data_IF_205882059175
#
_entry.id   IF_205882059175
#
_cell.length_a   1.000
_cell.length_b   1.000
_cell.length_c   1.000
_cell.angle_alpha   90.00
_cell.angle_beta   90.00
_cell.angle_gamma   90.00
#
_symmetry.space_group_name_H-M   'P 1'
#
loop_
_entity.id
_entity.type
_entity.pdbx_description
1 polymer ?
#
# COMPACT_ATOMS: atom_id res chain seq x y z
N UNK A 1 0.69 -14.18 26.85
CA UNK A 1 -0.32 -13.27 25.77
C UNK A 1 0.31 -13.78 24.32
N UNK A 2 -0.88 -13.34 23.69
CA UNK A 2 -0.92 -14.44 21.88
C UNK A 2 -0.29 -13.26 21.01
N UNK A 3 0.84 -13.83 20.29
CA UNK A 3 1.55 -13.01 19.00
C UNK A 3 0.65 -13.43 17.98
N UNK A 4 0.58 -11.91 17.30
CA UNK A 4 -0.44 -11.95 16.24
C UNK A 4 0.73 -12.14 14.66
N UNK A 5 0.35 -12.64 14.09
CA UNK A 5 1.26 -12.71 12.86
C UNK A 5 0.75 -12.79 11.32
N UNK A 6 0.96 -11.55 10.62
CA UNK A 6 0.70 -11.07 9.64
C UNK A 6 1.50 -12.02 8.12
N UNK A 7 1.69 -13.06 7.65
CA UNK A 7 2.12 -13.53 6.52
C UNK A 7 1.80 -12.83 5.15
N UNK A 8 3.14 -12.04 4.75
CA UNK A 8 3.31 -11.65 3.55
C UNK A 8 3.70 -12.88 2.43
N UNK A 9 2.86 -13.31 1.36
CA UNK A 9 3.34 -13.90 -0.04
C UNK A 9 3.00 -13.37 -1.01
N UNK A 10 3.74 -13.79 -2.12
CA UNK A 10 3.50 -13.40 -3.20
C UNK A 10 4.05 -14.52 -4.48
N UNK A 11 3.58 -14.61 -5.65
CA UNK A 11 3.78 -15.22 -6.68
C UNK A 11 4.65 -14.67 -7.35
N UNK A 12 5.75 -15.45 -7.78
CA UNK A 12 7.07 -15.24 -8.88
C UNK A 12 6.19 -13.92 -9.71
N UNK A 13 5.18 -14.26 -10.18
CA UNK A 13 5.30 -13.27 -11.16
C UNK A 13 4.55 -11.52 -10.50
N UNK A 14 4.21 -12.19 -9.88
CA UNK A 14 3.19 -11.07 -9.11
C UNK A 14 4.22 -10.17 -8.27
N UNK A 15 5.11 -10.81 -7.38
CA UNK A 15 6.73 -10.15 -6.67
C UNK A 15 7.73 -9.32 -8.03
N UNK A 16 7.86 -10.03 -8.82
CA UNK A 16 8.35 -9.85 -10.22
C UNK A 16 8.13 -8.10 -10.53
N UNK A 17 6.47 -8.14 -10.86
CA UNK A 17 5.94 -6.81 -11.19
C UNK A 17 5.72 -5.68 -9.85
N UNK A 18 5.69 -5.93 -8.48
CA UNK A 18 5.84 -5.63 -7.94
C UNK A 18 7.18 -5.00 -7.41
N UNK A 19 8.51 -5.65 -7.72
CA UNK A 19 9.91 -5.32 -7.61
C UNK A 19 10.03 -4.20 -9.00
N UNK A 20 9.68 -4.74 -10.09
CA UNK A 20 9.81 -3.89 -11.25
C UNK A 20 9.76 -2.28 -10.79
N UNK A 21 8.70 -2.53 -10.48
CA UNK A 21 8.01 -0.90 -10.19
C UNK A 21 8.02 -0.21 -8.38
N UNK A 22 9.24 -1.12 -7.53
CA UNK A 22 9.98 -0.26 -6.72
C UNK A 22 9.11 -0.26 -5.48
N UNK A 23 7.81 -1.20 -5.67
CA UNK A 23 6.45 -1.47 -4.56
C UNK A 23 7.10 -2.09 -3.38
N UNK A 24 6.53 -1.68 -1.92
CA UNK A 24 6.88 -1.90 -1.10
C UNK A 24 6.04 -2.48 -0.34
N UNK A 25 5.69 -3.15 0.49
CA UNK A 25 4.46 -3.73 1.76
C UNK A 25 4.56 -2.83 2.65
N UNK A 26 3.90 -1.77 3.03
CA UNK A 26 3.38 -1.39 4.12
C UNK A 26 2.48 -1.90 4.79
N UNK A 27 2.94 -1.96 6.22
CA UNK A 27 1.87 -2.39 7.36
C UNK A 27 1.60 -0.85 8.24
N UNK A 28 0.41 -0.99 9.01
CA UNK A 28 -0.04 0.46 9.66
C UNK A 28 -1.33 -0.29 10.61
N UNK A 29 -1.03 0.34 12.00
CA UNK A 29 -1.91 0.34 12.81
C UNK A 29 -2.63 1.40 13.17
N UNK A 30 -3.64 1.08 13.97
CA UNK A 30 -4.48 2.40 14.03
C UNK A 30 -4.51 2.67 15.22
N UNK A 31 -4.33 3.66 15.62
CA UNK A 31 -4.25 4.63 17.27
C UNK A 31 -5.52 5.38 17.44
N UNK A 32 -6.23 5.28 17.78
CA UNK A 32 -7.32 6.75 18.43
C UNK A 32 -6.38 7.64 19.56
N UNK A 33 -6.62 8.89 19.03
CA UNK A 33 -6.39 9.93 20.36
C UNK A 33 -7.66 10.33 20.91
N UNK A 34 -7.02 11.10 21.88
CA UNK A 34 -8.60 11.72 22.64
C UNK A 34 -9.47 12.60 21.16
N UNK A 35 -9.05 13.05 20.03
CA UNK A 35 -9.88 13.96 19.12
C UNK A 35 -11.03 12.55 18.29
N UNK A 36 -11.05 11.42 18.36
CA UNK A 36 -11.74 10.46 18.16
C UNK A 36 -11.49 10.06 16.94
N UNK A 37 -10.74 10.37 15.72
CA UNK A 37 -10.75 9.68 14.94
C UNK A 37 -9.32 9.08 14.88
N UNK A 38 -9.56 7.88 14.53
CA UNK A 38 -7.81 7.06 14.32
C UNK A 38 -7.32 7.11 13.43
N UNK A 39 -5.87 7.51 13.96
CA UNK A 39 -4.73 7.96 13.02
C UNK A 39 -4.26 6.41 12.45
N UNK A 40 -4.17 6.12 11.02
CA UNK A 40 -3.05 5.08 11.03
C UNK A 40 -1.89 5.56 10.95
N UNK A 41 -1.19 4.87 11.46
CA UNK A 41 0.85 5.06 11.77
C UNK A 41 1.07 3.37 11.07
N UNK A 42 2.59 3.80 10.48
CA UNK A 42 3.30 2.76 10.13
C UNK A 42 3.71 2.44 11.25
N UNK A 43 3.75 0.88 11.10
CA UNK A 43 4.61 -0.32 12.21
C UNK A 43 5.32 -0.99 11.27
N UNK A 44 5.55 -1.31 10.46
CA UNK A 44 6.43 -1.84 9.61
C UNK A 44 6.28 -1.41 7.92
N UNK A 45 7.82 -1.53 7.44
CA UNK A 45 7.93 -1.92 5.81
C UNK A 45 8.83 -3.01 5.57
N UNK A 46 7.94 -3.56 4.74
CA UNK A 46 9.28 -4.52 3.92
C UNK A 46 10.41 -4.31 3.32
N UNK A 47 11.70 -4.34 3.86
CA UNK A 47 13.27 -3.95 3.30
C UNK A 47 13.33 -4.79 1.79
N UNK A 48 13.29 -5.68 1.75
CA UNK A 48 13.33 -6.83 0.43
C UNK A 48 11.68 -7.48 0.32
N UNK A 49 11.84 -7.48 -1.20
CA UNK A 49 10.41 -8.34 -1.34
C UNK A 49 11.19 -9.79 -1.46
N UNK A 50 10.78 -10.67 -0.90
CA UNK A 50 10.63 -12.00 -0.21
C UNK A 50 9.41 -12.43 -0.71
N UNK A 51 9.44 -13.98 -1.34
CA UNK A 51 8.29 -14.57 -1.54
C UNK A 51 7.68 -14.98 -0.22
N UNK A 52 8.08 -15.09 0.61
CA UNK A 52 7.33 -14.65 1.85
C UNK A 52 7.77 -14.30 2.92
N UNK A 53 7.25 -13.38 4.03
CA UNK A 53 7.56 -12.45 4.78
C UNK A 53 6.18 -12.46 5.94
N UNK A 54 6.62 -12.44 6.91
CA UNK A 54 5.98 -11.99 8.40
C UNK A 54 6.82 -10.98 9.29
N UNK A 55 5.44 -10.58 9.62
CA UNK A 55 5.28 -9.30 11.30
C UNK A 55 4.46 -9.94 11.53
N UNK A 56 5.16 -10.01 12.45
CA UNK A 56 4.69 -10.26 14.19
C UNK A 56 4.94 -9.42 15.53
N UNK A 57 4.06 -9.39 16.02
CA UNK A 57 4.03 -8.53 17.43
C UNK A 57 2.94 -9.13 18.36
N UNK A 58 3.46 -8.24 19.49
CA UNK A 58 2.72 -8.60 20.64
C UNK A 58 1.61 -7.60 21.17
N UNK A 59 0.81 -7.61 21.70
CA UNK A 59 0.11 -6.30 22.04
C UNK A 59 0.46 -6.53 23.24
N UNK A 60 1.62 -5.87 23.72
CA UNK A 60 2.76 -5.20 24.38
C UNK A 60 2.31 -3.91 24.57
N UNK A 61 2.53 -2.85 25.15
CA UNK A 61 2.20 -1.48 24.22
C UNK A 61 3.35 -0.44 25.32
N UNK A 62 4.09 0.14 25.27
CA UNK A 62 4.59 1.27 25.53
C UNK A 62 4.62 2.59 24.88
N UNK A 63 4.87 3.47 26.03
CA UNK A 63 4.69 5.10 25.74
C UNK A 63 6.44 5.33 26.05
N UNK A 64 6.52 6.40 24.68
CA UNK A 64 7.93 7.20 24.59
C UNK A 64 7.50 8.79 24.17
N UNK A 65 8.14 9.58 24.05
CA UNK A 65 8.37 10.92 23.43
C UNK A 65 9.42 11.29 22.55
N UNK A 66 9.35 11.86 21.90
CA UNK A 66 9.98 13.24 21.03
C UNK A 66 9.94 14.62 21.02
N UNK A 67 10.87 14.97 21.55
CA UNK A 67 11.00 16.75 21.26
C UNK A 67 10.26 17.06 19.51
N UNK A 68 10.52 16.23 18.13
CA UNK A 68 10.18 16.58 16.92
C UNK A 68 9.79 15.36 16.02
N UNK A 69 8.53 15.84 15.60
CA UNK A 69 8.31 15.01 14.55
C UNK A 69 9.00 15.02 13.50
N UNK A 70 9.86 14.31 12.62
CA UNK A 70 10.51 13.84 11.50
C UNK A 70 9.39 14.42 10.42
N UNK A 71 10.13 14.45 9.56
CA UNK A 71 9.87 14.69 7.91
C UNK A 71 9.52 13.10 7.98
N UNK A 72 8.66 12.99 6.63
CA UNK A 72 8.22 11.75 5.85
C UNK A 72 9.42 11.17 5.24
N UNK A 73 9.41 9.62 5.90
CA UNK A 73 10.81 8.84 5.37
C UNK A 73 11.80 8.24 6.41
N UNK A 74 11.33 9.88 7.45
CA UNK A 74 12.54 9.98 8.41
C UNK A 74 12.55 9.09 10.10
N UNK A 75 13.48 8.55 10.04
CA UNK A 75 13.41 7.39 11.48
C UNK A 75 13.21 8.26 12.51
N UNK A 76 12.60 8.14 13.71
CA UNK A 76 11.87 8.65 14.41
C UNK A 76 13.26 8.70 15.68
N UNK A 77 13.19 9.71 16.09
CA UNK A 77 14.70 9.99 17.37
C UNK A 77 13.62 10.13 18.89
N UNK A 78 13.93 8.95 19.34
CA UNK A 78 12.72 8.68 20.79
C UNK A 78 14.66 9.54 21.90
N UNK A 79 13.65 10.60 22.57
CA UNK A 79 14.06 11.04 23.67
C UNK A 79 14.08 10.08 25.00
N UNK A 80 13.00 9.58 25.21
CA UNK A 80 12.74 8.98 26.64
C UNK A 80 13.49 7.46 26.24
N UNK A 81 13.17 6.34 27.49
CA UNK A 81 13.28 5.35 27.36
C UNK A 81 11.67 5.00 27.59
N UNK A 82 11.18 3.39 26.70
CA UNK A 82 10.16 3.13 26.69
C UNK A 82 9.64 2.87 27.80
N UNK A 83 8.17 3.79 28.00
CA UNK A 83 7.61 3.04 29.36
C UNK A 83 6.60 2.07 29.25
N UNK A 84 6.95 0.82 29.32
CA UNK A 84 5.79 -0.07 29.15
C UNK A 84 4.83 0.11 29.96
N UNK A 85 3.40 0.25 29.53
CA UNK A 85 2.05 0.66 29.85
C UNK A 85 0.54 -0.38 29.85
N UNK A 86 -0.31 -0.68 30.54
CA UNK A 86 -1.31 -1.52 30.01
C UNK A 86 -2.39 -0.64 29.82
N UNK A 87 -3.51 -0.88 29.20
CA UNK A 87 -4.76 -0.16 29.36
C UNK A 87 -5.51 0.01 30.25
N UNK A 88 -5.67 1.32 30.83
CA UNK A 88 -5.98 1.87 31.87
C UNK A 88 -4.74 2.48 33.41
N UNK A 89 -3.19 2.09 32.97
CA UNK A 89 -2.73 2.55 33.55
C UNK A 89 -2.41 4.07 33.19
N UNK A 90 -1.98 5.07 33.81
CA UNK A 90 -1.58 6.48 33.89
C UNK A 90 -0.20 7.29 34.26
N UNK A 91 0.68 7.55 33.20
CA UNK A 91 2.00 8.29 33.53
C UNK A 91 1.90 9.49 33.37
N UNK A 92 2.96 10.23 34.34
CA UNK A 92 3.41 11.32 34.04
C UNK A 92 4.86 11.81 33.47
N UNK A 93 5.34 12.84 33.27
CA UNK A 93 6.40 12.69 32.41
C UNK A 93 6.87 14.34 33.02
N UNK A 94 8.28 13.97 34.12
CA UNK A 94 8.87 14.53 35.05
C UNK A 94 9.10 16.21 34.21
N UNK A 95 9.99 16.84 35.16
CA UNK A 95 10.61 18.26 34.68
C UNK A 95 11.73 18.16 34.22
N UNK A 96 12.44 16.57 33.75
CA UNK A 96 13.73 15.77 33.56
C UNK A 96 13.52 15.32 31.65
N UNK A 97 11.83 14.81 32.13
CA UNK A 97 11.38 13.99 30.71
C UNK A 97 11.40 12.71 31.05
N UNK A 98 11.72 11.84 31.93
CA UNK A 98 11.58 11.01 33.01
C UNK A 98 10.01 10.60 32.85
N UNK A 99 9.72 9.22 32.87
CA UNK A 99 8.47 8.65 32.85
C UNK A 99 8.04 8.26 34.97
N UNK A 100 7.07 8.60 34.64
CA UNK A 100 6.58 8.17 36.52
C UNK A 100 5.33 7.59 36.67
N UNK A 101 4.99 6.89 37.31
CA UNK A 101 3.58 7.01 37.50
C UNK A 101 2.73 7.71 37.92
N UNK A 102 1.21 8.03 37.49
CA UNK A 102 0.95 9.38 37.44
C UNK A 102 0.19 9.57 38.79
N UNK A 103 -0.19 10.41 39.49
CA UNK A 103 -0.74 11.11 40.73
C UNK A 103 -2.70 11.07 40.87
N UNK A 104 -2.03 11.59 39.07
CA UNK A 104 -4.03 11.69 38.65
C UNK A 104 -4.36 10.70 38.46
N UNK A 105 -5.88 10.41 38.88
CA UNK A 105 -6.65 9.39 38.62
C UNK A 105 -7.38 8.78 37.43
N UNK A 106 -7.14 7.56 37.02
CA UNK A 106 -7.54 7.86 35.63
C UNK A 106 -8.95 7.52 35.54
N UNK A 107 -9.55 7.91 34.83
CA UNK A 107 -11.63 8.26 34.38
C UNK A 107 -11.78 6.65 33.89
N UNK A 108 -13.05 6.54 34.64
CA UNK A 108 -13.28 5.18 34.15
C UNK A 108 -13.66 5.21 32.30
N UNK A 109 -13.96 5.96 31.64
CA UNK A 109 -13.41 6.60 30.79
C UNK A 109 -12.62 5.73 29.92
N UNK A 110 -11.03 6.21 30.40
CA UNK A 110 -10.30 6.19 29.76
C UNK A 110 -9.50 4.41 30.53
N UNK A 111 -10.07 3.67 30.97
CA UNK A 111 -9.66 2.49 30.99
C UNK A 111 -9.21 1.65 29.97
N UNK A 112 -9.80 1.60 28.59
CA UNK A 112 -9.48 1.00 27.77
C UNK A 112 -7.91 1.59 26.82
N UNK A 113 -7.19 2.95 27.24
CA UNK A 113 -6.90 3.51 26.62
C UNK A 113 -5.43 3.96 27.48
N UNK A 114 -4.27 4.06 26.84
CA UNK A 114 -3.01 4.48 27.54
C UNK A 114 -3.28 5.86 27.63
N UNK A 115 -2.69 6.54 28.74
CA UNK A 115 -2.95 7.70 29.24
C UNK A 115 -1.64 8.29 29.85
N UNK A 116 -1.61 9.24 29.43
CA UNK A 116 -0.44 10.49 29.65
C UNK A 116 -1.23 11.45 30.89
N UNK A 117 -1.32 11.38 32.31
CA UNK A 117 -1.72 12.09 33.43
C UNK A 117 -0.75 13.90 33.21
N UNK A 118 0.04 14.30 32.96
CA UNK A 118 0.44 15.24 33.57
C UNK A 118 1.82 15.24 32.82
N UNK A 119 2.49 16.54 32.24
CA UNK A 119 3.80 17.11 31.62
C UNK A 119 4.13 18.04 32.30
N UNK A 120 5.51 17.93 33.13
CA UNK A 120 6.11 19.03 33.44
C UNK A 120 7.62 19.14 32.94
N UNK A 121 7.92 18.36 31.79
CA UNK A 121 8.54 18.87 30.79
C UNK A 121 8.76 19.84 30.63
N UNK A 122 9.86 20.99 30.49
CA UNK A 122 9.90 22.31 30.18
C UNK A 122 10.83 22.94 29.66
N UNK A 123 11.29 22.11 28.42
CA UNK A 123 12.65 23.05 27.87
C UNK A 123 12.42 24.03 26.81
N UNK A 124 13.28 25.14 26.98
CA UNK A 124 12.85 26.41 26.29
C UNK A 124 13.07 26.27 24.60
N UNK A 125 13.99 24.99 24.23
CA UNK A 125 14.17 24.69 22.93
C UNK A 125 13.53 23.98 22.10
N UNK A 126 12.40 23.56 22.84
CA UNK A 126 11.35 22.55 22.23
C UNK A 126 10.04 23.28 22.88
N UNK A 127 9.03 23.01 21.28
CA UNK A 127 7.68 23.60 21.63
C UNK A 127 7.21 22.98 22.31
N UNK A 128 7.14 21.86 22.93
CA UNK A 128 6.18 20.42 23.89
C UNK A 128 7.05 19.20 23.34
N UNK A 129 6.18 17.94 23.72
CA UNK A 129 6.53 16.34 23.99
C UNK A 129 5.37 16.12 22.67
N UNK A 130 5.70 15.25 21.92
CA UNK A 130 5.04 14.62 21.27
C UNK A 130 5.21 13.07 21.34
N UNK A 131 3.94 12.35 21.60
CA UNK A 131 4.04 10.95 22.38
C UNK A 131 3.84 10.37 21.23
N UNK A 132 4.85 9.36 21.48
CA UNK A 132 5.30 8.22 20.72
C UNK A 132 4.66 7.05 21.32
N UNK A 133 3.71 6.23 20.81
CA UNK A 133 3.06 4.85 21.04
C UNK A 133 3.48 3.76 20.47
N UNK A 134 4.42 3.12 21.25
CA UNK A 134 4.95 1.85 20.54
C UNK A 134 3.98 0.52 20.88
N UNK A 135 4.82 -0.74 19.98
CA UNK A 135 4.31 -1.99 20.06
C UNK A 135 5.41 -3.14 20.03
N UNK A 136 5.37 -4.18 21.20
CA UNK A 136 6.82 -4.57 21.29
C UNK A 136 6.95 -5.88 19.77
N UNK A 137 7.55 -5.79 19.20
CA UNK A 137 8.04 -6.70 17.84
C UNK A 137 8.28 -8.18 18.56
N UNK A 138 7.56 -9.04 18.07
CA UNK A 138 7.21 -10.23 18.63
C UNK A 138 8.93 -11.17 18.83
N UNK A 139 9.99 -10.81 17.51
CA UNK A 139 10.89 -11.35 17.05
C UNK A 139 11.79 -10.99 18.19
N UNK A 140 12.21 -9.80 18.07
CA UNK A 140 13.41 -8.75 18.69
C UNK A 140 13.15 -8.30 20.35
N UNK A 141 12.08 -8.46 20.48
CA UNK A 141 11.65 -8.30 21.86
C UNK A 141 11.55 -7.31 21.75
N UNK A 142 11.85 -5.99 21.40
CA UNK A 142 11.92 -4.57 21.99
C UNK A 142 10.43 -3.49 21.47
N UNK A 143 10.28 -2.77 21.76
CA UNK A 143 9.69 -1.97 21.36
C UNK A 143 9.43 -0.72 20.36
N UNK A 144 9.19 -1.45 19.20
CA UNK A 144 9.02 -0.39 17.98
C UNK A 144 7.86 0.47 18.08
N UNK A 145 7.94 1.66 17.33
CA UNK A 145 7.11 3.16 17.49
C UNK A 145 6.50 2.80 16.44
N UNK A 146 4.55 2.84 16.36
CA UNK A 146 3.57 2.67 15.56
C UNK A 146 2.72 3.91 15.65
N UNK A 147 2.89 4.80 16.07
CA UNK A 147 2.07 6.14 16.01
C UNK A 147 2.52 7.31 16.82
N UNK A 148 2.48 8.51 16.02
CA UNK A 148 3.17 9.66 16.98
C UNK A 148 2.70 10.70 16.86
N UNK A 149 1.89 11.51 17.70
CA UNK A 149 1.58 12.89 18.20
C UNK A 149 1.83 13.71 17.50
N UNK A 150 0.94 14.23 16.48
CA UNK A 150 1.67 15.48 15.52
C UNK A 150 1.36 16.42 16.80
N UNK A 151 0.37 16.81 17.30
CA UNK A 151 0.15 17.49 18.47
C UNK A 151 1.22 17.60 18.97
N UNK A 152 2.37 18.54 19.64
CA UNK A 152 3.34 18.99 20.85
C UNK A 152 2.29 19.24 21.92
N UNK A 153 2.58 18.90 23.09
CA UNK A 153 1.66 18.50 24.78
C UNK A 153 2.58 19.60 25.33
N UNK A 154 2.44 20.53 26.11
CA UNK A 154 3.52 21.80 26.89
C UNK A 154 3.21 20.96 28.07
N UNK A 155 3.49 21.85 29.09
CA UNK A 155 3.92 21.78 30.84
C UNK A 155 2.62 21.99 30.62
N UNK A 156 1.76 20.95 32.14
CA UNK A 156 0.42 21.46 32.67
C UNK A 156 -0.64 19.95 31.56
N UNK A 157 -0.16 20.01 30.63
CA UNK A 157 -0.96 19.04 29.16
C UNK A 157 -1.26 17.19 29.79
N UNK A 158 -2.13 16.61 29.16
CA UNK A 158 -2.11 15.40 29.59
C UNK A 158 -2.79 14.65 28.04
N UNK A 159 -2.65 13.52 27.90
CA UNK A 159 -3.44 12.69 26.12
C UNK A 159 -3.44 11.39 26.85
N UNK A 160 -4.12 10.72 25.43
CA UNK A 160 -4.77 9.29 26.04
C UNK A 160 -4.45 8.71 24.33
N UNK A 161 -4.45 7.69 24.29
CA UNK A 161 -4.05 6.79 23.24
C UNK A 161 -4.58 5.54 23.52
N UNK A 162 -5.32 5.04 22.14
CA UNK A 162 -6.19 3.77 22.30
C UNK A 162 -5.52 2.83 20.79
N UNK A 163 -4.50 1.87 21.18
CA UNK A 163 -4.20 1.09 20.25
C UNK A 163 -5.33 0.08 19.60
N UNK A 164 -5.75 0.10 18.41
CA UNK A 164 -6.58 -0.47 17.77
C UNK A 164 -6.18 -2.16 17.14
N UNK A 165 -6.66 -3.31 17.59
CA UNK A 165 -6.08 -4.11 16.85
C UNK A 165 -6.52 -4.04 15.31
N UNK A 166 -6.88 -3.64 14.63
CA UNK A 166 -7.29 -3.13 13.13
C UNK A 166 -5.77 -2.64 12.22
N UNK A 167 -5.42 -3.76 11.68
CA UNK A 167 -3.58 -3.62 11.17
C UNK A 167 -4.69 -3.49 9.80
N UNK A 168 -3.65 -2.57 8.84
CA UNK A 168 -4.21 -2.18 7.55
C UNK A 168 -2.51 -2.04 6.62
N UNK A 169 -2.58 -2.85 5.25
CA UNK A 169 -1.91 -2.76 4.45
C UNK A 169 -1.77 -2.51 3.14
N UNK A 170 -0.84 -2.05 2.43
CA UNK A 170 -0.78 -1.66 1.27
C UNK A 170 0.40 -1.53 0.48
N UNK A 171 0.71 -1.85 -0.77
CA UNK A 171 1.53 -1.58 -1.52
C UNK A 171 1.92 -0.09 -2.02
N UNK A 172 3.28 0.74 -1.70
CA UNK A 172 3.59 1.69 -1.77
C UNK A 172 5.38 1.88 -2.52
N UNK A 173 5.50 3.07 -3.22
CA UNK A 173 6.72 2.98 -3.91
C UNK A 173 7.79 3.61 -2.77
N UNK A 174 8.86 3.14 -3.23
CA UNK A 174 10.20 3.65 -2.26
C UNK A 174 10.48 4.37 -1.90
N UNK A 175 9.92 6.05 -1.92
CA UNK A 175 10.15 6.71 -1.44
C UNK A 175 10.03 7.34 -0.21
N UNK A 176 9.19 6.09 0.25
CA UNK A 176 9.10 6.54 1.86
C UNK A 176 9.67 5.55 2.84
N UNK A 177 10.86 5.88 3.25
CA UNK A 177 11.78 4.69 4.04
C UNK A 177 11.35 5.05 5.35
N UNK A 178 10.15 6.02 5.91
CA UNK A 178 10.09 6.44 7.61
C UNK A 178 8.58 6.08 7.92
N UNK A 179 8.81 5.60 9.24
CA UNK A 179 7.61 5.23 10.26
C UNK A 179 7.00 7.22 10.04
N UNK A 180 5.46 6.98 9.24
CA UNK A 180 4.24 7.83 9.41
C UNK A 180 3.95 8.64 8.59
N UNK A 181 2.46 8.57 8.19
CA UNK A 181 1.64 8.95 7.39
C UNK A 181 1.76 9.05 6.15
N UNK A 182 1.33 8.14 4.92
CA UNK A 182 1.05 7.74 3.23
C UNK A 182 -0.11 8.44 3.13
N UNK A 183 -0.38 9.85 2.82
CA UNK A 183 -1.78 10.56 2.08
C UNK A 183 -2.04 9.18 0.80
N UNK A 184 -0.90 8.48 0.33
CA UNK A 184 -1.58 7.58 -0.82
C UNK A 184 -1.44 6.06 -0.31
N UNK A 185 -3.03 6.00 0.07
CA UNK A 185 -3.02 4.48 0.11
C UNK A 185 -4.45 4.06 -1.19
N UNK A 186 -3.61 4.09 -2.25
CA UNK A 186 -4.47 3.12 -3.32
C UNK A 186 -4.24 1.58 -2.83
N UNK A 187 -5.53 1.04 -2.59
CA UNK A 187 -5.92 -0.02 -2.70
C UNK A 187 -5.10 -0.80 -1.46
N UNK A 188 -5.73 -0.35 0.15
CA UNK A 188 -5.33 -1.16 1.42
C UNK A 188 -6.14 -2.50 1.33
N UNK A 189 -5.73 -3.00 2.15
CA UNK A 189 -6.36 -4.10 2.57
C UNK A 189 -6.32 -3.97 4.23
N UNK A 190 -7.75 -4.45 5.29
CA UNK A 190 -7.75 -4.23 6.32
C UNK A 190 -8.19 -5.74 7.22
N UNK A 191 -7.42 -5.76 8.50
CA UNK A 191 -8.11 -6.98 8.95
C UNK A 191 -8.12 -6.79 10.65
N UNK A 192 -9.03 -6.96 11.89
CA UNK A 192 -8.89 -6.62 13.15
C UNK A 192 -8.47 -8.32 13.64
N UNK A 193 -7.71 -7.88 14.18
CA UNK A 193 -6.59 -9.24 15.33
C UNK A 193 -6.92 -8.80 16.45
N UNK A 194 -8.49 -8.26 16.94
CA UNK A 194 -9.27 -8.53 18.21
C UNK A 194 -9.32 -9.98 18.49
N UNK A 195 -9.94 -11.08 17.97
CA UNK A 195 -10.09 -12.16 18.04
C UNK A 195 -9.17 -13.33 17.22
N UNK A 196 -9.21 -14.81 17.93
CA UNK A 196 -8.25 -15.08 16.77
C UNK A 196 -9.48 -15.63 15.43
N UNK A 197 -8.98 -16.12 14.53
CA UNK A 197 -9.70 -16.95 13.34
C UNK A 197 -10.14 -18.10 13.69
N UNK A 198 -11.15 -17.80 13.61
CA UNK A 198 -12.87 -19.05 13.69
C UNK A 198 -12.50 -20.06 13.29
N UNK A 199 -11.65 -20.13 11.57
CA UNK A 199 -10.77 -21.22 11.40
C UNK A 199 -9.62 -21.86 11.85
N UNK A 200 -9.12 -20.98 12.74
CA UNK A 200 -7.97 -22.20 12.99
C UNK A 200 -7.30 -21.47 14.50
N UNK A 201 -8.49 -20.77 15.25
CA UNK A 201 -8.07 -20.62 16.66
C UNK A 201 -6.88 -19.61 16.86
N UNK A 202 -6.11 -19.33 15.55
CA UNK A 202 -5.12 -18.45 15.73
C UNK A 202 -5.18 -17.07 15.16
N UNK A 203 -4.02 -16.25 16.18
CA UNK A 203 -4.02 -14.53 15.73
C UNK A 203 -3.00 -14.46 14.46
N UNK A 204 -3.48 -15.51 13.44
CA UNK A 204 -2.34 -15.35 12.04
C UNK A 204 -3.19 -15.82 11.04
N UNK A 205 -3.20 -14.52 10.14
CA UNK A 205 -3.35 -14.52 8.98
C UNK A 205 -2.55 -14.25 7.87
N UNK A 206 -2.67 -14.77 6.69
CA UNK A 206 -1.82 -14.65 5.60
C UNK A 206 -2.62 -13.35 4.12
N UNK A 207 -1.64 -12.87 3.59
CA UNK A 207 -2.18 -12.51 2.47
C UNK A 207 -1.50 -11.90 1.10
N UNK A 208 -1.64 -11.57 0.01
CA UNK A 208 -1.26 -11.20 -0.92
C UNK A 208 -1.89 -10.32 -1.68
N UNK A 209 -1.73 -10.04 -2.75
CA UNK A 209 -1.57 -8.84 -3.57
C UNK A 209 -1.56 -9.43 -5.09
N UNK A 210 -2.40 -9.64 -5.51
CA UNK A 210 -2.97 -9.90 -7.16
C UNK A 210 -2.66 -9.15 -8.01
N UNK A 211 -1.79 -8.62 -8.12
CA UNK A 211 -1.27 -7.75 -9.53
C UNK A 211 -2.39 -7.48 -10.93
N UNK A 212 -2.91 -8.41 -11.35
CA UNK A 212 -3.33 -8.72 -12.32
C UNK A 212 -4.98 -8.01 -12.07
N UNK A 213 -5.59 -8.37 -11.15
CA UNK A 213 -6.93 -8.02 -10.45
C UNK A 213 -6.74 -6.92 -9.53
N UNK A 214 -5.10 -6.08 -9.37
CA UNK A 214 -5.12 -5.56 -8.02
C UNK A 214 -6.32 -5.57 -7.06
N UNK A 215 -6.08 -6.72 -6.28
CA UNK A 215 -6.66 -7.54 -5.12
C UNK A 215 -5.83 -7.81 -4.29
N UNK A 216 -6.83 -7.64 -3.12
CA UNK A 216 -5.83 -8.28 -1.78
C UNK A 216 -6.52 -9.79 -1.78
N UNK A 217 -5.77 -10.53 -1.33
CA UNK A 217 -6.47 -11.85 -0.89
C UNK A 217 -5.81 -12.00 0.16
N UNK A 218 -6.84 -12.51 1.49
CA UNK A 218 -6.51 -12.53 2.54
C UNK A 218 -7.22 -13.71 3.28
N UNK A 219 -6.12 -14.42 3.71
CA UNK A 219 -6.78 -15.98 4.04
C UNK A 219 -6.44 -16.19 5.34
N UNK A 220 -6.92 -16.83 6.95
CA UNK A 220 -6.65 -17.14 8.03
C UNK A 220 -5.72 -18.01 8.36
N UNK A 221 -4.84 -18.41 9.34
CA UNK A 221 -3.87 -18.93 9.43
C UNK A 221 -2.66 -18.98 8.17
N UNK A 222 -1.72 -19.46 8.53
CA UNK A 222 -0.50 -19.67 7.96
C UNK A 222 -0.48 -19.62 6.31
N UNK A 223 0.44 -19.24 4.97
CA UNK A 223 0.39 -19.35 3.77
C UNK A 223 -0.29 -20.17 3.65
N UNK A 224 -1.18 -20.77 2.63
CA UNK A 224 -1.31 -21.74 1.68
C UNK A 224 -0.40 -22.29 1.29
N UNK A 225 0.22 -23.72 1.12
CA UNK A 225 1.58 -24.44 0.45
C UNK A 225 1.08 -24.09 -1.23
N UNK A 226 -0.51 -24.50 -1.11
CA UNK A 226 -0.80 -24.16 -2.97
C UNK A 226 -0.47 -23.12 -3.34
N UNK A 227 -0.33 -21.49 -2.67
CA UNK A 227 -0.11 -20.32 -3.49
C UNK A 227 1.22 -20.28 -3.55
N UNK A 228 2.13 -21.18 -2.98
CA UNK A 228 3.82 -21.18 -3.53
C UNK A 228 3.52 -22.51 -4.24
N UNK A 229 2.58 -23.15 -5.19
CA UNK A 229 2.62 -23.71 -6.47
C UNK A 229 1.21 -23.02 -7.05
N UNK A 230 1.34 -22.49 -7.23
CA UNK A 230 0.38 -21.51 -8.56
C UNK A 230 1.45 -21.63 -9.19
N UNK A 231 1.49 -22.42 -10.49
CA UNK A 231 2.40 -22.43 -11.49
C UNK A 231 2.50 -21.25 -11.76
N UNK A 232 3.54 -20.31 -12.00
CA UNK A 232 4.12 -19.45 -13.51
C UNK A 232 2.55 -19.57 -14.22
N UNK A 233 1.59 -18.79 -14.18
CA UNK A 233 0.37 -18.89 -14.93
C UNK A 233 0.85 -19.95 -16.20
N UNK A 234 0.34 -21.01 -16.18
CA UNK A 234 0.90 -22.25 -16.85
C UNK A 234 1.08 -21.31 -18.15
N UNK A 235 2.64 -21.84 -18.62
CA UNK A 235 2.97 -21.16 -19.85
C UNK A 235 2.28 -22.10 -20.62
N UNK A 236 1.40 -21.93 -21.36
CA UNK A 236 0.59 -22.65 -22.69
C UNK A 236 1.97 -22.58 -23.07
N UNK A 237 2.09 -24.05 -23.97
CA UNK A 237 3.38 -24.37 -24.67
C UNK A 237 4.15 -23.28 -25.01
N UNK A 238 5.32 -22.87 -24.96
CA UNK A 238 5.69 -22.07 -25.40
C UNK A 238 5.36 -21.62 -26.82
N UNK A 239 4.66 -20.59 -26.48
CA UNK A 239 4.97 -19.10 -27.52
C UNK A 239 5.04 -18.30 -27.06
N UNK A 240 6.59 -17.10 -27.19
CA UNK A 240 7.17 -16.25 -26.44
C UNK A 240 6.33 -15.14 -26.14
N UNK A 241 7.32 -14.62 -25.22
CA UNK A 241 7.13 -13.66 -24.37
C UNK A 241 6.64 -11.87 -24.23
N UNK A 242 5.04 -12.47 -24.72
CA UNK A 242 4.36 -11.03 -24.81
C UNK A 242 2.61 -10.77 -23.94
N UNK A 243 3.08 -10.60 -23.05
CA UNK A 243 1.82 -9.79 -22.28
C UNK A 243 1.03 -10.26 -21.69
N UNK A 244 0.12 -9.62 -20.48
CA UNK A 244 -0.95 -9.19 -20.80
C UNK A 244 -1.56 -8.15 -21.19
N UNK A 245 -1.02 -8.27 -22.72
CA UNK A 245 -1.98 -7.67 -23.74
C UNK A 245 -2.75 -8.87 -23.83
N UNK A 246 -3.84 -8.76 -24.06
CA UNK A 246 -4.51 -9.52 -24.89
C UNK A 246 -4.48 -10.34 -25.56
N UNK A 247 -4.70 -11.55 -25.38
CA UNK A 247 -3.56 -12.55 -26.02
C UNK A 247 -3.69 -12.44 -27.50
N UNK A 248 -2.88 -12.58 -28.06
CA UNK A 248 -2.53 -12.28 -29.60
C UNK A 248 -2.06 -13.72 -30.45
N UNK A 249 -3.74 -14.13 -30.47
CA UNK A 249 -3.49 -15.34 -31.04
C UNK A 249 -2.69 -15.39 -32.73
N UNK A 250 -1.66 -15.28 -32.71
CA UNK A 250 -0.76 -15.55 -33.93
C UNK A 250 -1.56 -14.44 -35.04
N UNK A 251 -1.57 -13.21 -34.40
CA UNK A 251 -2.34 -12.50 -35.56
C UNK A 251 -1.52 -11.72 -35.96
N UNK A 252 -1.82 -12.37 -37.98
CA UNK A 252 -0.95 -12.57 -38.63
C UNK A 252 -0.69 -10.80 -39.46
N UNK A 253 0.57 -10.61 -39.49
CA UNK A 253 0.60 -8.96 -39.85
C UNK A 253 0.03 -7.68 -40.45
N UNK A 254 -1.06 -7.78 -39.43
CA UNK A 254 -1.75 -6.93 -39.44
C UNK A 254 -1.55 -5.38 -39.21
N UNK A 255 -1.45 -4.36 -40.05
CA UNK A 255 -0.64 -3.01 -39.90
C UNK A 255 -2.09 -2.44 -38.89
N UNK A 256 -3.19 -3.16 -37.91
CA UNK A 256 -3.85 -1.98 -37.67
C UNK A 256 -4.55 -2.55 -36.74
N UNK A 257 -5.18 -2.03 -35.87
CA UNK A 257 -5.49 -2.92 -33.86
C UNK A 257 -6.75 -1.94 -33.95
N UNK A 258 -7.68 -2.32 -33.29
CA UNK A 258 -8.47 -1.86 -32.46
C UNK A 258 -8.29 -1.82 -30.96
N UNK A 259 -8.24 -0.53 -29.95
CA UNK A 259 -8.45 -0.74 -28.93
C UNK A 259 -10.26 -0.75 -28.33
N UNK A 260 -10.83 -1.42 -27.11
CA UNK A 260 -11.63 -1.31 -26.61
C UNK A 260 -11.87 -1.16 -25.30
N UNK A 261 -12.06 0.38 -24.82
CA UNK A 261 -12.37 0.67 -23.29
C UNK A 261 -13.52 -0.22 -23.23
N UNK A 262 -13.28 -0.89 -21.79
CA UNK A 262 -14.16 -1.21 -20.80
C UNK A 262 -15.65 -0.47 -20.16
N UNK A 263 -14.80 0.59 -20.27
CA UNK A 263 -16.03 1.79 -19.50
C UNK A 263 -16.42 2.65 -20.70
N UNK A 264 -17.57 2.98 -21.23
CA UNK A 264 -17.90 3.97 -22.22
C UNK A 264 -17.24 5.34 -21.78
N UNK A 265 -16.10 5.20 -22.84
CA UNK A 265 -15.31 7.05 -22.15
C UNK A 265 -16.39 8.43 -22.91
N UNK A 266 -16.69 9.11 -22.13
CA UNK A 266 -16.52 10.54 -22.76
C UNK A 266 -16.05 10.89 -23.81
N UNK A 267 -16.38 11.61 -25.11
CA UNK A 267 -16.04 11.80 -26.00
C UNK A 267 -14.46 12.75 -25.38
N UNK A 268 -14.51 13.89 -24.33
CA UNK A 268 -13.65 14.44 -24.18
C UNK A 268 -12.19 13.32 -23.76
N UNK A 269 -12.33 12.49 -22.92
CA UNK A 269 -11.39 11.42 -22.87
C UNK A 269 -10.61 10.36 -23.75
N UNK A 270 -12.37 10.04 -24.63
CA UNK A 270 -11.73 9.35 -25.76
C UNK A 270 -10.47 10.32 -26.81
N UNK A 271 -10.49 11.69 -26.63
CA UNK A 271 -9.84 12.81 -27.24
C UNK A 271 -8.65 12.51 -26.40
N UNK A 272 -8.37 12.69 -25.09
CA UNK A 272 -7.37 12.75 -24.42
C UNK A 272 -6.49 11.52 -24.86
N UNK A 273 -7.09 10.18 -24.92
CA UNK A 273 -6.63 8.89 -24.70
C UNK A 273 -5.89 9.04 -26.43
N UNK A 274 -6.88 9.12 -27.59
CA UNK A 274 -6.56 8.98 -29.05
C UNK A 274 -5.39 10.11 -29.22
N UNK A 275 -5.09 11.36 -28.37
CA UNK A 275 -3.70 11.91 -28.79
C UNK A 275 -2.61 11.84 -28.16
N UNK A 276 -2.73 10.95 -26.95
CA UNK A 276 -1.77 10.96 -25.87
C UNK A 276 -1.32 9.25 -26.79
N UNK A 277 -2.09 8.66 -27.17
CA UNK A 277 -1.39 7.26 -27.41
C UNK A 277 -0.75 7.52 -28.63
N UNK A 278 -1.31 8.47 -29.78
CA UNK A 278 -0.30 8.54 -30.84
C UNK A 278 0.90 9.36 -30.70
N UNK A 279 0.70 10.36 -29.46
CA UNK A 279 2.04 10.96 -29.09
C UNK A 279 3.65 9.96 -28.80
N UNK A 280 2.65 9.43 -27.75
CA UNK A 280 3.71 8.13 -27.21
C UNK A 280 4.05 7.11 -28.33
N UNK A 281 3.37 6.67 -29.54
CA UNK A 281 3.66 5.40 -30.23
C UNK A 281 4.40 6.20 -31.15
N UNK A 282 4.35 7.70 -31.68
CA UNK A 282 4.84 8.39 -32.83
C UNK A 282 6.55 8.83 -32.06
N UNK A 283 7.14 9.01 -30.90
CA UNK A 283 7.95 8.99 -29.81
C UNK A 283 8.92 7.81 -30.12
N UNK A 284 8.12 7.10 -30.04
CA UNK A 284 8.43 5.38 -29.91
C UNK A 284 9.03 4.42 -31.17
N UNK A 285 8.23 4.62 -31.88
CA UNK A 285 8.22 4.69 -33.61
C UNK A 285 8.70 5.84 -34.43
N UNK A 286 9.84 6.74 -34.55
CA UNK A 286 9.78 7.63 -35.06
C UNK A 286 9.89 7.55 -36.25
N UNK A 287 10.01 6.54 -37.39
CA UNK A 287 10.13 6.33 -39.53
C UNK A 287 9.19 5.58 -39.15
N UNK A 288 7.98 5.23 -38.55
CA UNK A 288 6.83 4.32 -38.53
C UNK A 288 5.87 5.46 -38.83
N UNK A 289 4.96 5.44 -39.93
CA UNK A 289 3.32 6.35 -39.58
C UNK A 289 2.22 5.61 -38.93
N UNK A 290 1.93 5.92 -38.08
CA UNK A 290 1.27 6.21 -36.97
C UNK A 290 -0.17 7.06 -37.11
N UNK A 291 -1.00 6.37 -36.95
CA UNK A 291 -2.63 6.99 -36.78
C UNK A 291 -3.40 6.43 -35.56
N UNK A 292 -4.33 7.29 -35.33
CA UNK A 292 -5.05 6.64 -34.23
C UNK A 292 -6.44 7.16 -34.53
N UNK A 293 -7.28 7.19 -34.56
CA UNK A 293 -8.82 7.38 -35.17
C UNK A 293 -9.96 6.72 -33.93
N UNK A 294 -10.85 7.24 -34.00
CA UNK A 294 -12.09 7.06 -33.90
C UNK A 294 -12.71 6.02 -34.04
N UNK A 295 -12.94 5.28 -34.02
CA UNK A 295 -13.67 3.66 -34.32
C UNK A 295 -14.94 4.10 -32.98
N UNK A 296 -16.43 3.91 -34.05
CA UNK A 296 -17.27 4.39 -33.33
C UNK A 296 -17.35 3.79 -32.01
N UNK A 297 -18.23 4.85 -30.95
CA UNK A 297 -18.31 4.04 -29.68
C UNK A 297 -17.33 4.77 -28.69
N UNK A 298 -16.75 3.77 -28.25
CA UNK A 298 -15.94 3.84 -27.03
C UNK A 298 -14.92 3.13 -27.43
N UNK A 299 -13.90 3.02 -29.08
CA UNK A 299 -13.07 2.24 -29.59
C UNK A 299 -12.12 3.25 -30.20
N UNK A 300 -11.12 2.91 -30.03
CA UNK A 300 -10.33 3.51 -31.12
C UNK A 300 -9.56 2.29 -32.19
N UNK A 301 -9.42 3.08 -33.47
CA UNK A 301 -8.35 2.29 -34.28
C UNK A 301 -7.01 2.50 -34.39
N UNK A 302 -6.23 1.54 -34.16
CA UNK A 302 -4.60 2.17 -34.40
C UNK A 302 -4.39 1.76 -35.32
N UNK A 303 -3.72 2.16 -36.44
CA UNK A 303 -2.46 1.68 -37.53
C UNK A 303 -1.63 2.79 -37.35
N UNK A 304 -0.60 1.34 -37.61
CA UNK A 304 1.23 1.45 -37.19
C UNK A 304 1.64 0.46 -38.14
N UNK A 305 2.53 1.26 -38.88
CA UNK A 305 3.74 -0.01 -40.04
C UNK A 305 4.79 -0.48 -39.12
N UNK A 306 4.32 -1.21 -37.97
CA UNK A 306 5.43 -2.24 -37.18
C UNK A 306 4.65 -3.56 -37.10
N UNK A 307 4.92 -4.35 -37.59
CA UNK A 307 5.27 -5.79 -37.20
C UNK A 307 4.91 -6.22 -36.24
N UNK A 308 6.30 -5.99 -35.33
CA UNK A 308 6.84 -6.36 -33.87
C UNK A 308 6.41 -5.90 -32.85
N UNK A 309 5.59 -5.99 -31.93
CA UNK A 309 5.59 -5.44 -30.32
C UNK A 309 4.49 -4.36 -30.51
N UNK A 310 3.66 -4.33 -31.62
CA UNK A 310 2.99 -3.01 -31.72
C UNK A 310 1.69 -3.33 -30.51
N UNK A 311 1.36 -4.39 -30.26
CA UNK A 311 0.23 -4.51 -29.59
C UNK A 311 1.21 -4.13 -27.74
N UNK A 312 1.96 -4.49 -27.81
CA UNK A 312 2.68 -3.95 -26.33
C UNK A 312 3.43 -2.36 -26.38
N UNK A 313 3.32 -2.46 -27.10
CA UNK A 313 3.65 -0.80 -27.21
C UNK A 313 2.16 0.41 -27.07
N UNK A 314 1.08 -0.27 -27.65
CA UNK A 314 0.12 0.27 -27.22
C UNK A 314 -0.86 0.10 -26.18
N UNK A 315 -0.46 -0.93 -25.75
CA UNK A 315 -0.52 -1.26 -24.25
C UNK A 315 -0.23 -0.42 -23.15
N UNK A 316 1.71 -0.32 -23.00
CA UNK A 316 2.22 0.54 -22.58
C UNK A 316 1.99 2.06 -22.33
N UNK A 317 1.62 2.40 -23.79
CA UNK A 317 1.49 3.55 -23.92
C UNK A 317 0.02 4.24 -22.69
N UNK A 318 -1.05 3.25 -23.23
CA UNK A 318 -2.51 3.42 -22.52
C UNK A 318 -2.18 3.56 -20.87
N UNK A 319 -1.24 2.53 -20.01
CA UNK A 319 -0.76 2.55 -19.11
C UNK A 319 -0.11 4.11 -18.85
N UNK A 320 0.47 4.45 -19.27
CA UNK A 320 0.73 6.03 -19.53
C UNK A 320 0.16 7.00 -19.58
N UNK A 321 -0.82 7.00 -20.62
CA UNK A 321 -2.24 7.91 -20.66
C UNK A 321 -3.13 7.82 -19.33
N UNK A 322 -3.27 6.48 -18.82
CA UNK A 322 -3.19 6.43 -17.91
C UNK A 322 -3.34 7.00 -16.26
N UNK A 323 -1.80 6.66 -16.12
CA UNK A 323 -1.09 7.39 -14.94
C UNK A 323 -0.99 8.76 -15.22
N UNK A 324 -1.07 9.68 -15.94
CA UNK A 324 -1.16 10.66 -16.55
C UNK A 324 -2.90 11.81 -16.28
N UNK A 325 -3.41 10.46 -15.88
CA UNK A 325 -4.84 11.22 -15.37
C UNK A 325 -6.19 11.46 -16.72
N UNK A 326 -5.58 11.16 -18.20
CA UNK A 326 -5.93 11.47 -19.42
C UNK A 326 -6.96 10.65 -19.53
N UNK A 327 -7.16 9.39 -18.94
CA UNK A 327 -8.44 7.98 -18.82
C UNK A 327 -8.69 8.23 -16.97
N UNK A 328 -9.83 7.34 -16.85
CA UNK A 328 -10.47 7.40 -15.68
C UNK A 328 -9.67 5.99 -14.95
N UNK A 329 -9.49 6.37 -13.66
CA UNK A 329 -8.59 5.22 -12.97
C UNK A 329 -9.02 3.98 -12.78
N UNK A 330 -10.29 3.65 -13.26
CA UNK A 330 -10.23 1.98 -13.12
C UNK A 330 -10.74 1.98 -14.52
N UNK A 331 -10.51 2.59 -15.48
CA UNK A 331 -10.69 1.58 -16.99
C UNK A 331 -9.82 0.60 -17.15
N UNK A 332 -10.33 0.00 -18.39
CA UNK A 332 -9.75 -1.31 -18.70
C UNK A 332 -9.81 -1.24 -20.10
N UNK A 333 -8.96 -2.38 -21.03
CA UNK A 333 -8.89 -1.86 -22.31
C UNK A 333 -8.85 -3.38 -23.00
N UNK A 334 -9.34 -3.45 -24.36
CA UNK A 334 -9.36 -4.89 -24.90
C UNK A 334 -8.35 -4.04 -26.11
N UNK A 335 -7.44 -5.02 -27.06
CA UNK A 335 -6.76 -4.87 -28.06
C UNK A 335 -6.76 -5.75 -28.83
N UNK A 336 -7.40 -5.62 -30.25
CA UNK A 336 -7.82 -6.49 -31.43
C UNK A 336 -7.27 -6.07 -32.38
N UNK A 337 -6.87 -7.08 -33.10
CA UNK A 337 -6.02 -6.87 -34.40
C UNK A 337 -7.32 -6.58 -35.11
N UNK A 338 -6.78 -5.94 -36.29
CA UNK A 338 -7.63 -5.61 -37.92
C UNK A 338 -7.38 -6.47 -38.92
N UNK A 339 -8.14 -7.31 -39.33
CA UNK A 339 -7.71 -7.48 -40.91
C UNK A 339 -7.62 -6.87 -41.72
N UNK A 340 -6.92 -6.73 -43.41
CA UNK A 340 -6.79 -6.15 -44.06
C UNK A 340 -7.82 -4.96 -44.65
N UNK A 341 -9.26 -5.65 -44.13
CA UNK A 341 -10.17 -5.00 -44.81
C UNK A 341 -10.90 -4.11 -43.49
N UNK A 342 -10.29 -3.93 -42.49
CA UNK A 342 -10.29 -3.00 -41.37
C UNK A 342 -11.62 -4.29 -40.28
N UNK A 343 -12.34 -5.27 -40.35
CA UNK A 343 -12.63 -6.12 -39.43
C UNK A 343 -12.05 -7.10 -38.39
N UNK A 344 -12.78 -6.83 -37.58
CA UNK A 344 -12.24 -7.74 -36.43
C UNK A 344 -11.80 -9.24 -36.63
N UNK A 345 -10.84 -9.45 -36.61
CA UNK A 345 -10.39 -11.30 -37.25
C UNK A 345 -10.72 -11.87 -35.71
N UNK A 346 -12.01 -12.70 -36.47
CA UNK A 346 -12.80 -13.72 -35.44
C UNK A 346 -11.73 -15.02 -34.80
#
# INVERSE_FOLDING_TARGET
>A
MSVRTLNWFESAFDATIISKNGLSLQVAQAVASGSSTAAYSMVWKSRDLSPMSSISWKAEYALAWTANVPNQGVAVRIRSEWQPCNKGESFDIDQLGYWQPSKKLVEASSASWLNVGNIEYADSSVLGVHIVVGVRNADTNRFEAVFIDQTPLGPGSSARYQPQETISWWLEGSDLTGQVISTQRNRSATQDFTNPSPQTGAFEWSTSFMVASSQWVITPGAAPQSINKLPAPAQSAAVSPEGNAPSVAQLGGGTSWMVKFAVPLVPAALNRAAAGLYNILKDKFPLQEVQVERSGGSMLRVTLDAASGAVIAIGEALGQILSRGDLPMNETWQIFPLDQSGQLQD
#
